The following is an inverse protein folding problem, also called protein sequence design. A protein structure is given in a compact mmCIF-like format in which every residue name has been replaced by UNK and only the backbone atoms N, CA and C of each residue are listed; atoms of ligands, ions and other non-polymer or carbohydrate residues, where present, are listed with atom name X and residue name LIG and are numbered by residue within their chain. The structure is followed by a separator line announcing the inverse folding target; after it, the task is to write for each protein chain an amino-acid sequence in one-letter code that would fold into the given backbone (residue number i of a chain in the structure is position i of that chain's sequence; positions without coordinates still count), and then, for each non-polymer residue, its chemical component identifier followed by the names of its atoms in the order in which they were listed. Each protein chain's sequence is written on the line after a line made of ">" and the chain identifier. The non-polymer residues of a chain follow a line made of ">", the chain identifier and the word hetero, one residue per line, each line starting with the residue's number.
data_IF_500776601778
#
_entry.id   IF_500776601778
#
_cell.length_a   1.000
_cell.length_b   1.000
_cell.length_c   1.000
_cell.angle_alpha   90.00
_cell.angle_beta   90.00
_cell.angle_gamma   90.00
#
_symmetry.space_group_name_H-M   'P 1'
#
loop_
_entity.id
_entity.type
_entity.pdbx_description
1 polymer ?
#
# COMPACT_ATOMS: atom_id res chain seq x y z
N UNK A 1 19.04 -34.27 36.31
CA UNK A 1 17.78 -33.35 35.43
C UNK A 1 18.17 -31.80 35.00
N UNK A 2 17.87 -31.83 33.53
CA UNK A 2 18.72 -30.80 32.92
C UNK A 2 18.24 -29.88 33.15
N UNK A 3 18.91 -28.62 33.84
CA UNK A 3 18.56 -27.54 33.30
C UNK A 3 17.61 -26.37 32.78
N UNK A 4 16.33 -26.51 32.92
CA UNK A 4 15.77 -25.88 31.99
C UNK A 4 16.04 -24.12 32.00
N UNK A 5 16.99 -24.05 30.28
CA UNK A 5 17.31 -22.96 30.24
C UNK A 5 16.78 -22.31 29.07
N UNK A 6 16.24 -21.04 29.66
CA UNK A 6 14.95 -20.02 28.78
C UNK A 6 15.49 -19.12 27.75
N UNK A 7 14.95 -19.91 26.78
CA UNK A 7 14.88 -19.56 25.48
C UNK A 7 14.47 -17.68 25.08
N UNK A 8 15.35 -17.19 24.20
CA UNK A 8 14.36 -16.21 23.80
C UNK A 8 13.35 -16.17 22.93
N UNK A 9 12.14 -15.77 23.11
CA UNK A 9 10.85 -15.65 22.34
C UNK A 9 11.54 -15.64 20.82
N UNK A 10 10.61 -17.17 20.46
CA UNK A 10 10.72 -17.10 18.51
C UNK A 10 9.59 -15.89 18.00
N UNK A 11 10.48 -15.29 16.84
CA UNK A 11 9.59 -14.42 16.19
C UNK A 11 8.29 -14.64 15.46
N UNK A 12 7.92 -15.51 15.30
CA UNK A 12 6.59 -16.43 15.17
C UNK A 12 5.51 -15.46 16.31
N UNK A 13 6.29 -15.99 17.82
CA UNK A 13 5.25 -15.70 18.67
C UNK A 13 5.33 -13.94 19.14
N UNK A 14 6.13 -13.67 17.89
CA UNK A 14 6.05 -11.81 18.54
C UNK A 14 4.25 -11.22 18.29
N UNK A 15 3.72 -10.94 18.79
CA UNK A 15 2.46 -9.81 18.68
C UNK A 15 2.86 -8.67 16.95
N UNK A 16 1.86 -9.06 16.46
CA UNK A 16 2.01 -8.21 15.24
C UNK A 16 2.66 -6.64 15.48
N UNK A 17 3.25 -6.09 14.93
CA UNK A 17 3.56 -5.06 15.18
C UNK A 17 2.52 -4.21 15.00
N UNK A 18 2.55 -2.90 15.70
CA UNK A 18 0.92 -1.84 15.70
C UNK A 18 0.76 -1.49 14.45
N UNK A 19 -0.25 -1.61 14.03
CA UNK A 19 -0.50 -1.12 12.17
C UNK A 19 -1.11 0.37 12.62
N UNK A 20 0.46 1.28 12.56
CA UNK A 20 0.95 2.63 12.35
C UNK A 20 0.53 3.05 11.15
N UNK A 21 -1.21 3.18 10.64
CA UNK A 21 -1.36 4.21 10.02
C UNK A 21 -1.56 5.10 10.47
N UNK A 22 -0.79 6.37 11.10
CA UNK A 22 -1.19 7.41 11.12
C UNK A 22 -2.30 7.86 10.47
N UNK A 23 -3.71 8.38 10.96
CA UNK A 23 -4.64 9.07 10.37
C UNK A 23 -3.54 10.24 9.31
N UNK A 24 -2.81 10.58 9.03
CA UNK A 24 -2.29 11.20 7.68
C UNK A 24 -1.96 10.53 6.87
N UNK A 25 -1.71 8.79 7.06
CA UNK A 25 -1.58 7.84 6.11
C UNK A 25 -2.31 8.30 5.10
N UNK A 26 -4.17 7.45 5.86
CA UNK A 26 -5.15 7.87 5.16
C UNK A 26 -5.26 8.97 3.72
N UNK A 27 -5.09 10.68 4.15
CA UNK A 27 -4.46 11.29 3.28
C UNK A 27 -4.27 10.99 2.41
N UNK A 28 -2.88 10.20 2.26
CA UNK A 28 -1.83 10.11 1.39
C UNK A 28 -2.47 9.08 0.47
N UNK A 29 -2.95 8.09 1.29
CA UNK A 29 -3.36 6.87 0.28
C UNK A 29 -4.80 7.49 -0.43
N UNK A 30 -5.58 8.19 -0.53
CA UNK A 30 -6.90 9.17 -0.65
C UNK A 30 -5.83 9.64 -2.07
N UNK A 31 -4.74 10.16 -1.80
CA UNK A 31 -4.53 11.31 -2.56
C UNK A 31 -3.66 10.83 -3.88
N UNK A 32 -3.02 9.47 -3.20
CA UNK A 32 -2.20 8.57 -4.51
C UNK A 32 -3.39 8.11 -5.58
N UNK A 33 -4.58 7.58 -4.64
CA UNK A 33 -5.65 7.46 -5.10
C UNK A 33 -5.71 7.68 -6.41
N UNK A 34 -6.42 9.37 -6.16
CA UNK A 34 -6.91 10.25 -6.99
C UNK A 34 -5.67 10.88 -7.87
N UNK A 35 -4.90 10.71 -7.50
CA UNK A 35 -3.96 11.29 -8.59
C UNK A 35 -4.11 9.70 -10.17
N UNK A 36 -3.94 8.64 -9.54
CA UNK A 36 -3.54 7.06 -10.20
C UNK A 36 -4.81 7.42 -11.25
N UNK A 37 -6.10 7.56 -10.85
CA UNK A 37 -7.33 7.46 -11.28
C UNK A 37 -7.43 9.27 -11.96
N UNK A 38 -6.88 10.10 -12.07
CA UNK A 38 -7.32 11.47 -12.92
C UNK A 38 -6.94 11.23 -14.49
N UNK A 39 -8.28 12.13 -14.60
CA UNK A 39 -8.28 11.53 -16.35
C UNK A 39 -7.11 12.13 -17.22
N UNK A 40 -6.40 13.08 -16.60
CA UNK A 40 -4.89 13.22 -16.97
C UNK A 40 -3.74 12.46 -17.40
N UNK A 41 -3.69 11.44 -16.48
CA UNK A 41 -2.70 10.41 -16.26
C UNK A 41 -3.42 9.01 -16.37
N UNK A 42 -4.59 8.66 -16.97
CA UNK A 42 -5.06 7.68 -17.46
C UNK A 42 -4.27 7.27 -18.74
N UNK A 43 -4.05 6.46 -19.48
CA UNK A 43 -3.94 5.99 -20.78
C UNK A 43 -5.10 6.50 -21.77
N UNK A 44 -4.46 6.66 -22.87
CA UNK A 44 -5.40 7.27 -24.04
C UNK A 44 -6.73 5.99 -23.46
N UNK A 45 -7.82 5.63 -23.89
CA UNK A 45 -8.86 4.65 -23.98
C UNK A 45 -8.98 4.68 -25.65
N UNK A 46 -8.95 3.01 -25.61
CA UNK A 46 -8.60 2.49 -27.16
C UNK A 46 -9.66 3.63 -28.24
N UNK A 47 -11.11 4.11 -27.77
CA UNK A 47 -11.98 5.01 -28.18
C UNK A 47 -11.41 6.37 -28.48
N UNK A 48 -10.34 6.63 -28.20
CA UNK A 48 -9.64 7.83 -28.70
C UNK A 48 -8.75 8.43 -29.51
N UNK A 49 -8.92 7.25 -30.44
CA UNK A 49 -7.82 7.35 -31.49
C UNK A 49 -8.11 7.72 -32.65
N UNK A 50 -9.26 8.65 -33.01
CA UNK A 50 -10.40 8.74 -34.32
C UNK A 50 -9.96 10.65 -34.15
N UNK A 51 -9.60 11.45 -33.47
CA UNK A 51 -10.15 12.85 -34.06
C UNK A 51 -8.86 13.65 -34.19
N UNK A 52 -7.64 13.04 -34.94
CA UNK A 52 -6.64 13.84 -35.11
C UNK A 52 -5.80 13.65 -36.82
N UNK A 53 -6.92 13.47 -37.14
CA UNK A 53 -6.25 13.52 -38.72
C UNK A 53 -7.37 14.43 -39.48
N UNK A 54 -6.80 16.11 -39.40
CA UNK A 54 -7.85 16.99 -39.80
C UNK A 54 -6.34 17.81 -40.94
#
# INVERSE_FOLDING_TARGET
>A
MPEQVKLPRKLSQEPGGPSTLRPSHQRVIEELDRWANSPGLQPPSDGEKQDDTR
#
